data_IF_712861461643
#
_entry.id   IF_712861461643
#
_cell.length_a   1.000
_cell.length_b   1.000
_cell.length_c   1.000
_cell.angle_alpha   90.00
_cell.angle_beta   90.00
_cell.angle_gamma   90.00
#
_symmetry.space_group_name_H-M   'P 1'
#
loop_
_entity.id
_entity.type
_entity.pdbx_description
1 polymer ?
#
# COMPACT_ATOMS: atom_id res chain seq x y z
N UNK A 1 -20.39 15.75 0.95
CA UNK A 1 -19.17 15.70 1.67
C UNK A 1 -18.27 16.84 1.65
N UNK A 2 -17.80 16.50 0.10
CA UNK A 2 -16.60 16.89 -0.83
C UNK A 2 -16.13 18.18 -0.14
N UNK A 3 -17.75 19.10 -0.78
CA UNK A 3 -17.83 20.72 -0.50
C UNK A 3 -16.87 21.01 0.60
N UNK A 4 -17.28 20.57 1.79
CA UNK A 4 -16.87 20.92 2.92
C UNK A 4 -15.64 21.22 3.10
N UNK A 5 -14.24 20.09 2.90
CA UNK A 5 -13.01 20.19 2.43
C UNK A 5 -12.63 21.34 1.75
N UNK A 6 -13.68 21.68 0.71
CA UNK A 6 -13.12 23.13 0.13
C UNK A 6 -13.40 24.28 0.70
N UNK A 7 -14.16 24.44 1.32
CA UNK A 7 -15.08 25.31 2.09
C UNK A 7 -13.67 25.77 3.10
N UNK A 8 -12.74 24.84 4.12
CA UNK A 8 -11.91 24.83 4.74
C UNK A 8 -10.69 25.46 4.14
N UNK A 9 -10.38 24.75 3.09
CA UNK A 9 -9.13 25.24 2.28
C UNK A 9 -9.27 26.36 1.73
N UNK A 10 -10.46 27.07 1.55
CA UNK A 10 -10.68 28.36 1.01
C UNK A 10 -11.37 29.68 2.25
N UNK A 11 -11.61 29.02 3.02
CA UNK A 11 -11.54 30.33 4.21
C UNK A 11 -10.05 30.03 4.75
N UNK A 12 -9.43 28.96 5.33
CA UNK A 12 -7.82 29.02 5.39
C UNK A 12 -6.83 30.02 4.64
N UNK A 13 -7.26 29.94 3.51
CA UNK A 13 -6.79 30.57 2.51
C UNK A 13 -7.09 32.19 2.61
N UNK A 14 -8.33 32.39 2.83
CA UNK A 14 -8.43 33.80 2.79
C UNK A 14 -8.12 34.48 4.12
N UNK A 15 -8.74 33.68 5.52
CA UNK A 15 -7.47 34.43 6.56
C UNK A 15 -5.88 33.99 6.58
N UNK A 16 -5.42 33.65 5.95
CA UNK A 16 -4.19 33.72 5.68
C UNK A 16 -3.59 34.61 4.77
N UNK A 17 -3.92 34.89 4.01
CA UNK A 17 -4.14 36.40 3.00
C UNK A 17 -4.25 38.04 3.57
N UNK A 18 -5.31 37.88 4.49
CA UNK A 18 -5.92 39.19 5.30
C UNK A 18 -4.56 39.07 6.47
N UNK A 19 -3.87 38.80 6.62
CA UNK A 19 -2.76 39.03 8.07
C UNK A 19 -1.58 38.80 7.83
N UNK A 20 -1.07 38.99 6.49
CA UNK A 20 0.36 39.56 6.08
C UNK A 20 1.47 40.13 6.95
N UNK A 21 0.88 41.20 7.64
CA UNK A 21 1.61 41.62 8.89
C UNK A 21 2.52 41.41 9.57
N UNK A 22 2.49 40.20 9.97
CA UNK A 22 2.71 39.26 11.45
C UNK A 22 3.51 38.05 11.54
N UNK A 23 3.58 37.57 10.18
CA UNK A 23 4.41 36.60 9.51
C UNK A 23 5.60 36.87 9.34
N UNK A 24 6.94 36.41 9.58
CA UNK A 24 8.10 36.71 8.96
C UNK A 24 7.64 36.43 7.44
N UNK A 25 8.37 37.06 6.84
CA UNK A 25 8.06 36.80 5.05
C UNK A 25 8.62 35.41 5.12
N UNK A 26 9.37 34.69 5.33
CA UNK A 26 9.70 33.26 5.10
C UNK A 26 8.33 32.12 5.42
N UNK A 27 7.92 32.22 6.64
CA UNK A 27 6.77 31.52 6.94
C UNK A 27 5.62 31.85 5.87
N UNK A 28 5.29 33.24 5.69
CA UNK A 28 4.35 33.11 4.67
C UNK A 28 4.46 32.53 3.62
N UNK A 29 5.92 32.97 3.01
CA UNK A 29 5.89 32.40 1.46
C UNK A 29 5.97 30.69 1.84
N UNK A 30 6.13 29.82 2.53
CA UNK A 30 6.13 28.84 2.85
C UNK A 30 4.55 28.14 3.17
N UNK A 31 3.68 28.71 3.44
CA UNK A 31 2.43 28.97 3.79
C UNK A 31 1.53 28.97 2.36
N UNK A 32 1.80 30.00 1.76
CA UNK A 32 1.25 29.84 -0.04
C UNK A 32 1.84 29.06 -0.58
N UNK A 33 2.91 28.66 -0.80
CA UNK A 33 3.23 26.98 -1.11
C UNK A 33 2.43 25.71 -0.51
N UNK A 34 2.19 25.60 0.44
CA UNK A 34 1.10 24.61 0.87
C UNK A 34 -0.09 25.09 0.10
N UNK A 35 -0.54 26.09 0.61
CA UNK A 35 -1.80 26.68 0.21
C UNK A 35 -2.18 26.17 -1.07
N UNK A 36 -1.30 26.03 -2.52
CA UNK A 36 -1.80 26.18 -3.70
C UNK A 36 -1.16 24.81 -3.79
N UNK A 37 -0.17 24.09 -3.25
CA UNK A 37 -0.81 22.53 -2.99
C UNK A 37 -1.83 21.96 -2.87
N UNK A 38 -2.30 22.34 -1.29
CA UNK A 38 -3.62 21.89 -1.05
C UNK A 38 -4.90 22.22 -2.06
N UNK A 39 -4.78 23.46 -2.55
CA UNK A 39 -5.98 23.83 -3.28
C UNK A 39 -5.61 22.61 -4.80
N UNK A 40 -4.98 22.30 -5.42
CA UNK A 40 -4.49 21.56 -6.49
C UNK A 40 -5.14 20.51 -5.69
N UNK A 41 -4.56 19.37 -4.91
CA UNK A 41 -4.92 18.34 -4.29
C UNK A 41 -6.70 17.94 -4.20
N UNK A 42 -6.92 19.04 -3.17
CA UNK A 42 -8.29 19.21 -3.49
C UNK A 42 -9.05 19.39 -4.76
N UNK A 43 -8.74 20.13 -5.88
CA UNK A 43 -9.24 20.48 -6.98
C UNK A 43 -9.24 18.80 -7.95
N UNK A 44 -7.73 18.08 -7.24
CA UNK A 44 -7.63 16.26 -7.60
C UNK A 44 -8.94 15.63 -7.08
N UNK A 45 -10.15 15.97 -6.89
CA UNK A 45 -11.25 15.04 -6.18
C UNK A 45 -12.34 15.64 -6.44
N UNK A 46 -12.70 16.64 -7.32
CA UNK A 46 -13.25 16.72 -8.22
C UNK A 46 -13.48 16.49 -9.41
N UNK A 47 -14.79 15.86 -10.27
CA UNK A 47 -14.67 15.64 -11.85
C UNK A 47 -14.35 16.15 -12.73
N UNK A 48 -13.73 18.17 -12.73
CA UNK A 48 -13.29 18.44 -13.83
C UNK A 48 -11.86 17.89 -13.91
N UNK A 49 -11.08 17.49 -12.56
CA UNK A 49 -9.91 17.10 -12.62
C UNK A 49 -9.91 15.50 -13.22
N UNK A 50 -10.76 14.67 -14.00
CA UNK A 50 -10.99 13.62 -14.77
C UNK A 50 -9.91 13.90 -15.90
N UNK A 51 -9.58 14.50 -16.60
CA UNK A 51 -8.41 14.99 -17.50
C UNK A 51 -7.24 14.48 -17.15
N UNK A 52 -7.08 15.18 -15.74
CA UNK A 52 -5.30 14.66 -15.44
C UNK A 52 -5.04 13.49 -14.65
N UNK A 53 -6.16 12.33 -14.58
CA UNK A 53 -5.99 11.29 -13.89
C UNK A 53 -6.37 10.56 -15.19
N UNK A 54 -6.47 10.64 -16.81
CA UNK A 54 -6.43 9.94 -17.59
C UNK A 54 -5.38 9.99 -18.48
N UNK A 55 -4.54 11.23 -17.99
CA UNK A 55 -3.46 11.86 -19.35
C UNK A 55 -2.45 11.51 -18.89
N UNK A 56 -2.30 11.58 -17.14
CA UNK A 56 -1.29 11.65 -16.05
C UNK A 56 -0.89 10.18 -15.88
N UNK A 57 0.32 9.54 -16.46
CA UNK A 57 0.48 8.16 -15.82
C UNK A 57 0.40 7.63 -14.48
N UNK A 58 1.70 9.07 -13.79
CA UNK A 58 1.78 8.96 -12.32
C UNK A 58 0.30 8.51 -11.69
N UNK A 59 -0.62 9.46 -12.10
CA UNK A 59 -2.10 9.93 -11.10
C UNK A 59 -2.83 8.48 -12.00
N UNK A 60 -3.26 7.80 -12.66
CA UNK A 60 -3.74 6.67 -13.34
C UNK A 60 -3.48 5.20 -12.69
N UNK A 61 -1.91 5.34 -12.10
CA UNK A 61 -1.81 4.49 -11.27
C UNK A 61 -2.60 4.15 -9.53
N UNK A 62 -2.85 5.26 -9.50
CA UNK A 62 -3.86 5.69 -8.03
C UNK A 62 -5.33 4.84 -8.25
N UNK A 63 -4.91 3.87 -7.94
CA UNK A 63 -6.65 2.92 -8.01
C UNK A 63 -7.76 4.15 -7.56
N UNK A 64 -7.22 4.51 -6.92
CA UNK A 64 -8.47 5.51 -5.92
C UNK A 64 -8.23 6.74 -5.45
N UNK A 65 -9.02 8.16 -5.97
CA UNK A 65 -8.67 9.30 -6.02
C UNK A 65 -9.09 9.46 -4.42
N UNK A 66 -9.88 9.03 -3.63
CA UNK A 66 -9.23 9.44 -2.21
C UNK A 66 -8.47 9.00 -1.41
N UNK A 67 -7.16 8.49 -1.98
CA UNK A 67 -6.37 8.11 -1.19
C UNK A 67 -5.53 9.40 -1.09
N UNK A 68 -5.74 10.25 -1.80
CA UNK A 68 -5.19 12.16 -2.46
C UNK A 68 -6.06 12.98 -0.67
N UNK A 69 -6.62 12.10 -0.72
CA UNK A 69 -7.42 12.75 1.03
C UNK A 69 -6.80 13.28 2.36
N UNK A 70 -5.84 12.05 2.09
CA UNK A 70 -4.90 11.76 2.67
C UNK A 70 -3.63 13.01 3.17
N UNK A 71 -2.92 13.22 1.66
CA UNK A 71 -2.25 13.87 1.68
C UNK A 71 -2.62 15.64 2.16
N UNK A 72 -3.80 15.44 1.34
CA UNK A 72 -4.89 17.21 1.63
C UNK A 72 -5.28 17.24 3.01
N UNK A 73 -5.16 16.28 3.60
CA UNK A 73 -5.33 15.89 5.55
C UNK A 73 -4.36 16.40 6.29
N UNK A 74 -3.16 16.21 5.68
CA UNK A 74 -1.96 16.64 6.17
C UNK A 74 -1.49 18.16 5.85
N UNK A 75 -1.17 18.88 5.01
CA UNK A 75 -1.63 19.69 4.25
C UNK A 75 -2.28 20.41 5.19
N UNK A 76 -3.60 20.71 5.30
CA UNK A 76 -4.52 21.17 6.15
C UNK A 76 -3.88 21.17 7.21
N UNK A 77 -3.49 20.77 8.20
CA UNK A 77 -2.99 20.12 9.60
C UNK A 77 -1.73 21.31 9.60
N UNK A 78 -0.69 21.16 9.08
CA UNK A 78 0.31 21.95 9.05
C UNK A 78 -0.41 23.27 8.84
N UNK A 79 -1.24 23.90 7.70
CA UNK A 79 -2.25 25.10 7.28
C UNK A 79 -2.56 25.64 8.95
N UNK A 80 -3.38 24.74 9.69
CA UNK A 80 -3.93 24.72 10.81
C UNK A 80 -2.62 25.38 11.95
N UNK A 81 -2.25 24.70 11.96
CA UNK A 81 -0.31 24.99 12.61
C UNK A 81 -0.11 26.53 13.09
N UNK A 82 0.14 27.13 11.27
CA UNK A 82 0.41 28.04 10.82
C UNK A 82 -0.74 29.11 11.51
N UNK A 83 -2.31 28.82 11.04
CA UNK A 83 -2.88 29.60 12.15
C UNK A 83 -2.99 29.98 13.43
N UNK A 84 -2.74 28.87 14.45
CA UNK A 84 -2.19 28.67 15.54
C UNK A 84 -1.18 29.82 16.35
N UNK A 85 -0.21 29.60 15.34
CA UNK A 85 0.79 31.25 15.93
C UNK A 85 0.33 32.61 15.95
N UNK A 86 -1.08 32.69 15.49
CA UNK A 86 -1.75 33.83 15.81
C UNK A 86 -2.63 34.12 16.98
N UNK A 87 -3.08 34.92 17.92
CA UNK A 87 -3.86 34.86 18.68
C UNK A 87 -5.51 34.43 18.18
N UNK A 88 -5.99 35.17 17.77
CA UNK A 88 -7.30 34.66 17.17
C UNK A 88 -7.37 33.78 16.12
N UNK A 89 -6.47 33.73 15.10
CA UNK A 89 -5.90 32.12 14.54
C UNK A 89 -6.27 31.01 15.47
N UNK A 90 -5.52 30.75 16.51
CA UNK A 90 -5.92 29.55 17.39
C UNK A 90 -7.05 29.42 17.43
N UNK A 91 -7.85 29.88 18.02
CA UNK A 91 -9.50 30.29 18.71
C UNK A 91 -10.31 29.74 17.07
N UNK A 92 -10.05 30.06 15.74
CA UNK A 92 -10.22 29.54 14.65
C UNK A 92 -10.28 28.27 14.08
N UNK A 93 -8.92 27.84 14.25
CA UNK A 93 -8.16 26.52 14.42
C UNK A 93 -9.02 25.19 15.27
N UNK A 94 -8.99 25.55 16.62
CA UNK A 94 -9.88 25.13 17.53
C UNK A 94 -11.61 24.53 17.06
N UNK A 95 -12.05 25.97 16.81
CA UNK A 95 -13.54 25.56 15.80
C UNK A 95 -13.60 25.27 14.89
N UNK A 96 -12.52 25.49 14.05
CA UNK A 96 -12.93 23.98 12.51
C UNK A 96 -12.48 22.42 12.84
N UNK A 97 -11.67 22.64 14.12
CA UNK A 97 -11.21 21.18 14.88
C UNK A 97 -12.53 20.29 15.20
N UNK A 98 -13.13 21.18 15.87
CA UNK A 98 -14.50 20.97 16.49
C UNK A 98 -15.52 20.28 15.43
N UNK A 99 -15.62 21.59 14.36
CA UNK A 99 -16.31 20.98 13.40
C UNK A 99 -16.13 19.79 12.36
N UNK A 100 -14.39 19.49 12.24
CA UNK A 100 -14.62 17.98 12.04
C UNK A 100 -14.46 17.34 12.40
N UNK A 101 -14.20 17.17 13.94
CA UNK A 101 -15.00 15.86 14.91
C UNK A 101 -16.88 15.35 14.49
N UNK A 102 -17.49 16.78 14.80
CA UNK A 102 -19.03 16.56 14.79
C UNK A 102 -19.49 16.25 13.54
N UNK A 103 -18.74 16.38 11.88
CA UNK A 103 -18.68 15.94 10.79
C UNK A 103 -19.06 14.58 10.46
N UNK A 104 -18.05 13.88 11.44
CA UNK A 104 -17.38 12.79 11.69
C UNK A 104 -18.27 11.56 12.11
N UNK A 105 -18.54 12.20 13.17
CA UNK A 105 -19.45 11.16 14.35
C UNK A 105 -20.33 10.65 13.71
N UNK A 106 -21.47 10.96 12.61
CA UNK A 106 -22.31 9.96 12.46
C UNK A 106 -21.75 9.10 11.51
N UNK A 107 -20.53 8.58 10.84
CA UNK A 107 -19.34 8.05 9.91
C UNK A 107 -19.01 7.05 11.32
N UNK A 108 -19.07 7.08 12.40
CA UNK A 108 -18.14 6.52 13.55
C UNK A 108 -19.16 5.50 14.44
N UNK A 109 -20.05 5.26 13.52
CA UNK A 109 -21.03 3.98 13.66
C UNK A 109 -21.13 2.65 12.45
N UNK A 110 -20.57 1.60 12.71
CA UNK A 110 -20.88 0.91 11.68
C UNK A 110 -22.32 0.92 10.94
N UNK A 111 -22.22 1.14 9.43
CA UNK A 111 -23.64 1.04 8.93
C UNK A 111 -24.84 -0.59 8.96
N UNK A 112 -23.69 -1.46 9.17
CA UNK A 112 -24.24 -2.65 9.00
C UNK A 112 -23.06 -3.87 9.70
N UNK A 113 -23.56 -4.77 10.27
CA UNK A 113 -22.29 -5.42 10.84
C UNK A 113 -23.41 -7.44 10.13
N UNK A 114 -22.10 -7.48 10.05
CA UNK A 114 -22.07 -8.92 9.45
C UNK A 114 -21.62 -10.00 10.11
N UNK A 115 -22.65 -10.57 10.82
CA UNK A 115 -22.76 -11.57 11.93
C UNK A 115 -22.52 -12.90 11.39
N UNK A 116 -20.62 -13.33 11.08
CA UNK A 116 -20.46 -14.75 10.11
C UNK A 116 -20.04 -15.56 11.38
N UNK A 117 -20.31 -16.31 11.41
CA UNK A 117 -19.52 -17.46 12.38
C UNK A 117 -18.41 -17.57 12.06
N UNK A 118 -17.28 -18.47 12.61
CA UNK A 118 -16.07 -18.62 12.11
C UNK A 118 -15.51 -19.76 11.03
N UNK A 119 -16.90 -20.13 10.97
CA UNK A 119 -16.28 -21.30 9.87
C UNK A 119 -16.67 -20.69 8.47
N UNK A 120 -17.67 -19.39 8.07
CA UNK A 120 -17.46 -18.63 7.24
C UNK A 120 -15.67 -18.28 6.72
N UNK A 121 -15.30 -17.63 7.49
CA UNK A 121 -13.90 -17.04 7.39
C UNK A 121 -12.60 -18.19 7.12
N UNK A 122 -13.36 -19.32 8.14
CA UNK A 122 -12.10 -20.40 7.94
C UNK A 122 -12.49 -21.28 6.08
N UNK A 123 -13.35 -21.40 6.26
CA UNK A 123 -14.08 -22.21 5.08
C UNK A 123 -14.50 -21.16 3.59
N UNK A 124 -14.11 -19.94 3.59
CA UNK A 124 -14.35 -18.99 2.29
C UNK A 124 -13.11 -19.38 1.12
N UNK A 125 -13.50 -19.56 0.31
CA UNK A 125 -13.09 -19.85 -0.78
C UNK A 125 -13.16 -18.61 -1.43
N UNK A 126 -13.39 -17.65 -1.42
CA UNK A 126 -13.11 -15.69 -2.06
C UNK A 126 -11.79 -15.41 -2.13
N UNK A 127 -11.26 -14.65 -2.89
CA UNK A 127 -10.15 -14.06 -2.54
C UNK A 127 -10.29 -13.01 -1.52
N UNK A 128 -9.39 -12.29 -1.09
CA UNK A 128 -9.44 -11.54 -0.09
C UNK A 128 -9.57 -10.22 -0.28
N UNK A 129 -9.61 -9.62 -1.73
CA UNK A 129 -10.45 -8.69 -2.27
C UNK A 129 -12.05 -9.01 -2.43
N UNK A 130 -12.66 -8.25 -2.97
CA UNK A 130 -14.06 -7.96 -3.53
C UNK A 130 -14.07 -8.20 -4.86
N UNK A 131 -13.40 -7.06 -5.22
CA UNK A 131 -12.93 -6.66 -6.46
C UNK A 131 -11.69 -7.11 -7.71
N UNK A 132 -10.89 -7.48 -6.88
CA UNK A 132 -9.72 -8.39 -7.18
C UNK A 132 -8.14 -7.45 -7.80
N UNK A 133 -8.96 -6.14 -7.38
CA UNK A 133 -8.02 -5.08 -7.06
C UNK A 133 -6.85 -5.03 -7.20
N UNK A 134 -6.37 -5.74 -6.39
CA UNK A 134 -4.74 -6.14 -5.76
C UNK A 134 -4.18 -7.42 -6.75
N UNK A 135 -4.96 -7.88 -8.25
CA UNK A 135 -4.42 -9.40 -8.59
C UNK A 135 -3.23 -8.11 -9.47
N UNK A 136 -1.88 -9.19 -9.01
CA UNK A 136 -0.89 -8.59 -10.47
C UNK A 136 -1.21 -8.85 -11.79
N UNK A 137 -0.71 -7.71 -12.77
CA UNK A 137 -1.14 -7.65 -14.29
C UNK A 137 -1.00 -9.33 -15.07
N UNK A 138 -0.13 -9.54 -14.33
CA UNK A 138 0.21 -11.14 -15.26
C UNK A 138 -1.31 -12.43 -14.87
N UNK A 139 -1.87 -12.15 -13.86
CA UNK A 139 -3.20 -12.71 -13.42
C UNK A 139 -4.26 -12.47 -14.69
N UNK A 140 -4.21 -13.75 -15.48
CA UNK A 140 -5.46 -13.64 -16.53
C UNK A 140 -6.53 -13.78 -16.00
N UNK A 141 -7.22 -14.91 -15.30
CA UNK A 141 -8.30 -15.19 -14.45
C UNK A 141 -8.11 -15.23 -13.33
N UNK A 142 -8.64 -14.55 -12.40
CA UNK A 142 -8.85 -14.52 -10.92
C UNK A 142 -8.97 -15.81 -10.40
N UNK A 143 -8.99 -16.84 -9.62
CA UNK A 143 -8.76 -17.33 -8.81
C UNK A 143 -10.21 -17.83 -8.34
N UNK A 144 -11.14 -18.83 -8.81
CA UNK A 144 -12.50 -18.67 -8.33
C UNK A 144 -12.46 -19.80 -7.05
N UNK A 145 -12.33 -20.91 -7.08
CA UNK A 145 -11.70 -21.76 -5.89
C UNK A 145 -10.51 -21.89 -5.22
N UNK A 146 -10.14 -22.19 -4.16
CA UNK A 146 -8.96 -23.04 -3.18
C UNK A 146 -8.35 -24.02 -4.26
N UNK A 147 -7.54 -24.43 -4.30
CA UNK A 147 -6.67 -25.39 -4.70
C UNK A 147 -6.81 -26.55 -4.24
N UNK A 148 -6.60 -27.75 -4.48
CA UNK A 148 -7.11 -28.92 -3.54
C UNK A 148 -5.96 -29.29 -2.68
N UNK A 149 -4.66 -28.56 -3.40
CA UNK A 149 -3.10 -29.05 -2.74
C UNK A 149 -2.12 -28.02 -2.61
N UNK A 150 -1.43 -27.63 -1.98
CA UNK A 150 -0.66 -26.03 -2.29
C UNK A 150 0.43 -26.47 -3.53
N UNK A 151 1.03 -28.06 -3.82
CA UNK A 151 1.89 -28.33 -4.64
C UNK A 151 0.94 -29.47 -5.28
N UNK A 152 0.89 -29.70 -6.70
CA UNK A 152 0.60 -30.66 -7.64
C UNK A 152 1.04 -30.95 -9.01
N UNK A 153 1.10 -32.26 -9.53
CA UNK A 153 1.70 -32.36 -10.78
C UNK A 153 0.92 -31.97 -11.38
N UNK A 154 0.75 -30.83 -12.53
CA UNK A 154 0.10 -30.63 -13.78
C UNK A 154 0.32 -31.41 -14.60
N UNK A 155 1.57 -31.72 -15.07
CA UNK A 155 1.78 -32.60 -16.27
C UNK A 155 3.14 -33.48 -16.24
N UNK A 156 3.27 -34.91 -16.76
CA UNK A 156 3.51 -35.65 -16.36
C UNK A 156 2.90 -36.52 -15.57
N UNK A 157 3.97 -37.51 -15.06
CA UNK A 157 3.73 -38.74 -14.06
C UNK A 157 4.96 -38.90 -12.47
N UNK A 158 4.14 -38.42 -11.42
CA UNK A 158 4.42 -38.65 -10.66
C UNK A 158 4.04 -38.45 -8.90
N UNK A 159 4.60 -38.28 -8.03
CA UNK A 159 4.33 -38.15 -6.44
C UNK A 159 4.69 -37.03 -5.94
N UNK A 160 4.43 -36.78 -5.08
CA UNK A 160 4.92 -35.36 -3.98
C UNK A 160 4.32 -35.80 -2.89
N UNK A 161 5.57 -35.70 -1.69
CA UNK A 161 5.08 -35.58 -0.49
C UNK A 161 6.16 -34.93 0.21
N UNK A 162 5.88 -35.20 1.60
CA UNK A 162 6.80 -34.25 2.90
C UNK A 162 5.88 -32.54 2.72
N UNK A 163 5.59 -32.84 2.53
CA UNK A 163 4.64 -31.14 1.79
C UNK A 163 4.92 -30.11 3.15
N UNK A 164 5.89 -29.29 3.73
CA UNK A 164 5.86 -27.70 4.59
C UNK A 164 5.68 -26.61 3.71
N UNK A 165 4.99 -26.01 4.65
CA UNK A 165 4.69 -24.95 4.18
C UNK A 165 4.53 -23.65 5.07
N UNK A 166 4.80 -22.88 5.09
CA UNK A 166 5.08 -21.16 5.82
C UNK A 166 4.38 -20.04 4.76
N UNK A 167 4.63 -18.70 5.42
CA UNK A 167 4.53 -17.54 4.75
C UNK A 167 5.43 -17.47 3.38
N UNK A 168 6.60 -17.81 4.25
CA UNK A 168 7.80 -17.33 3.32
C UNK A 168 8.88 -18.56 2.27
N UNK A 169 8.66 -19.71 2.59
CA UNK A 169 8.85 -21.34 2.41
C UNK A 169 7.96 -22.36 1.88
N UNK A 170 7.94 -23.20 1.04
CA UNK A 170 7.24 -24.20 0.84
C UNK A 170 8.54 -25.33 0.35
N UNK A 171 8.70 -26.46 1.16
CA UNK A 171 9.39 -27.72 0.33
C UNK A 171 9.21 -28.98 0.53
N UNK A 172 9.19 -29.50 -0.26
CA UNK A 172 8.22 -31.02 -0.76
C UNK A 172 9.37 -31.75 -1.39
N UNK A 173 9.21 -33.19 -1.13
CA UNK A 173 10.10 -34.09 -2.07
C UNK A 173 9.06 -34.35 -3.24
N UNK A 174 9.76 -34.55 -4.25
CA UNK A 174 9.13 -34.96 -5.49
C UNK A 174 9.77 -36.09 -6.11
N UNK A 175 8.88 -36.93 -6.40
CA UNK A 175 9.81 -38.53 -7.63
C UNK A 175 8.39 -38.68 -8.50
N UNK A 176 9.38 -38.33 -9.59
CA UNK A 176 9.24 -38.47 -11.18
C UNK A 176 9.43 -39.35 -11.60
N UNK A 177 8.30 -39.64 -12.42
CA UNK A 177 9.19 -41.16 -13.63
C UNK A 177 9.20 -40.79 -14.83
N UNK A 178 8.47 -39.15 -15.03
CA UNK A 178 8.58 -38.65 -16.19
C UNK A 178 9.18 -37.12 -16.33
N UNK A 179 9.72 -36.50 -17.14
CA UNK A 179 9.80 -35.17 -17.29
C UNK A 179 8.77 -34.10 -17.03
N UNK A 180 8.34 -33.82 -16.20
CA UNK A 180 7.18 -32.97 -15.33
C UNK A 180 7.27 -31.66 -15.35
N UNK A 181 5.64 -31.38 -15.10
CA UNK A 181 5.62 -29.56 -14.32
C UNK A 181 4.37 -29.61 -12.99
N UNK A 182 5.30 -29.11 -12.02
CA UNK A 182 4.65 -28.88 -10.65
C UNK A 182 4.27 -27.90 -10.76
N UNK A 183 2.79 -27.29 -10.53
CA UNK A 183 2.61 -26.26 -9.79
C UNK A 183 2.53 -26.04 -8.65
N UNK A 184 2.81 -24.65 -7.82
CA UNK A 184 2.83 -24.58 -6.75
C UNK A 184 1.63 -23.26 -6.46
N UNK A 185 0.56 -23.71 -5.96
CA UNK A 185 -0.52 -23.19 -6.38
C UNK A 185 -0.25 -21.50 -4.53
N UNK A 186 0.32 -20.73 -5.20
CA UNK A 186 0.75 -19.44 -4.84
C UNK A 186 0.84 -18.72 -6.31
N UNK A 187 -0.08 -17.51 -6.70
CA UNK A 187 0.47 -16.28 -7.42
C UNK A 187 1.65 -15.74 -7.39
N UNK A 188 2.76 -16.25 -7.97
CA UNK A 188 3.84 -15.35 -8.62
C UNK A 188 4.11 -13.78 -8.28
N UNK A 189 5.33 -13.62 -7.13
CA UNK A 189 5.13 -12.52 -6.94
C UNK A 189 6.99 -11.98 -6.68
N UNK A 190 7.37 -10.85 -7.34
CA UNK A 190 8.92 -10.70 -7.53
C UNK A 190 9.43 -11.06 -5.78
N UNK A 191 10.79 -11.99 -5.89
CA UNK A 191 11.04 -12.31 -4.94
C UNK A 191 11.14 -13.74 -4.42
N UNK A 192 10.12 -14.49 -5.17
CA UNK A 192 10.39 -16.04 -5.51
C UNK A 192 10.99 -16.54 -5.80
N UNK A 193 11.82 -17.46 -5.15
CA UNK A 193 12.99 -18.32 -5.95
C UNK A 193 13.02 -19.90 -5.81
N UNK A 194 13.09 -20.57 -6.64
CA UNK A 194 13.03 -22.10 -6.68
C UNK A 194 14.44 -23.07 -6.84
N UNK A 195 14.81 -23.77 -5.51
CA UNK A 195 15.29 -24.06 -5.77
C UNK A 195 15.35 -25.98 -5.63
N UNK A 196 15.82 -26.27 -7.15
CA UNK A 196 15.82 -28.39 -6.89
C UNK A 196 17.01 -28.79 -6.82
N UNK A 197 17.16 -29.61 -5.55
CA UNK A 197 18.74 -29.97 -5.21
C UNK A 197 19.40 -29.49 -5.23
N UNK A 198 19.46 -28.16 -4.56
CA UNK A 198 20.29 -26.67 -4.30
C UNK A 198 20.44 -26.09 -6.04
N UNK A 199 19.99 -26.62 -7.07
CA UNK A 199 20.07 -25.53 -8.07
C UNK A 199 19.13 -24.77 -7.90
N UNK A 200 19.17 -23.53 -8.77
CA UNK A 200 18.23 -22.67 -8.77
C UNK A 200 17.37 -22.74 -10.18
N UNK A 201 16.32 -22.96 -10.55
CA UNK A 201 15.46 -23.56 -11.02
C UNK A 201 14.56 -22.06 -11.64
N UNK A 202 14.22 -21.65 -12.79
CA UNK A 202 13.25 -20.75 -13.50
C UNK A 202 12.19 -21.32 -12.98
N UNK A 203 11.06 -20.08 -13.01
CA UNK A 203 9.66 -20.30 -12.36
C UNK A 203 9.32 -19.76 -13.49
N UNK A 204 7.77 -20.20 -14.33
CA UNK A 204 6.40 -19.98 -15.28
C UNK A 204 5.69 -19.66 -14.50
N UNK A 205 4.83 -18.20 -14.73
CA UNK A 205 3.97 -18.07 -13.98
C UNK A 205 3.35 -17.60 -15.42
N UNK A 206 3.02 -18.03 -16.96
CA UNK A 206 2.67 -17.79 -17.82
C UNK A 206 1.33 -18.19 -17.75
N UNK A 207 0.77 -19.06 -16.99
CA UNK A 207 -0.62 -19.66 -17.31
C UNK A 207 -1.17 -18.72 -16.85
N UNK A 208 -2.91 -19.13 -16.69
CA UNK A 208 -4.23 -18.00 -16.95
C UNK A 208 -4.20 -17.52 -15.61
N UNK A 209 -3.79 -18.37 -14.17
CA UNK A 209 -3.79 -17.93 -12.88
C UNK A 209 -2.70 -17.48 -12.21
N UNK A 210 -1.75 -16.85 -13.02
CA UNK A 210 -0.18 -16.68 -12.73
C UNK A 210 0.25 -17.22 -11.51
N UNK A 211 -0.13 -18.74 -11.79
CA UNK A 211 0.31 -19.22 -10.41
C UNK A 211 1.93 -19.68 -10.69
N UNK A 212 2.99 -20.32 -9.55
CA UNK A 212 4.36 -20.71 -10.20
C UNK A 212 4.16 -22.56 -10.52
N UNK A 213 4.51 -22.09 -12.09
CA UNK A 213 4.86 -23.97 -12.31
C UNK A 213 6.58 -24.05 -12.69
N UNK A 214 6.88 -24.73 -12.06
CA UNK A 214 8.22 -25.49 -11.94
C UNK A 214 8.17 -27.06 -13.33
N UNK A 215 9.50 -27.00 -13.84
CA UNK A 215 9.95 -28.36 -14.50
C UNK A 215 10.79 -29.22 -13.86
N UNK A 216 10.79 -30.13 -13.46
CA UNK A 216 11.22 -30.86 -12.38
C UNK A 216 11.65 -32.00 -13.19
N UNK A 217 12.73 -32.33 -13.09
CA UNK A 217 13.50 -33.61 -14.04
C UNK A 217 12.80 -34.99 -13.49
N UNK A 218 13.33 -36.04 -14.22
CA UNK A 218 12.71 -37.38 -13.70
C UNK A 218 14.01 -37.89 -12.21
N UNK A 219 13.20 -38.57 -11.04
CA UNK A 219 13.75 -39.10 -10.38
C UNK A 219 13.81 -38.62 -9.03
N UNK A 220 14.25 -38.56 -7.86
CA UNK A 220 13.67 -38.46 -6.86
C UNK A 220 14.26 -36.51 -6.80
N UNK A 221 13.50 -35.68 -6.22
CA UNK A 221 14.36 -34.30 -6.43
C UNK A 221 13.48 -33.40 -5.09
N UNK A 222 14.34 -32.93 -4.34
CA UNK A 222 13.76 -32.34 -3.37
C UNK A 222 13.76 -30.71 -3.92
N UNK A 223 12.95 -30.38 -3.21
CA UNK A 223 12.35 -28.82 -3.70
C UNK A 223 12.23 -27.83 -2.83
N UNK A 224 12.85 -26.77 -3.07
CA UNK A 224 12.70 -25.71 -1.96
C UNK A 224 12.55 -24.18 -2.95
N UNK A 225 11.41 -23.53 -2.73
CA UNK A 225 10.59 -22.60 -3.11
C UNK A 225 10.64 -21.69 -1.67
N UNK A 226 11.15 -20.54 -1.80
CA UNK A 226 11.92 -19.08 -1.08
C UNK A 226 10.91 -17.88 -1.44
N UNK A 227 10.40 -16.98 -0.27
CA UNK A 227 10.42 -15.98 -1.13
C UNK A 227 11.63 -14.91 -0.20
N UNK A 228 12.21 -14.24 -0.74
CA UNK A 228 13.89 -13.83 -0.46
C UNK A 228 13.28 -12.49 -1.13
N UNK A 229 14.53 -11.24 -0.43
CA UNK A 229 13.97 -9.83 -0.48
C UNK A 229 14.96 -9.46 -1.58
N UNK A 230 14.00 -8.44 -2.37
CA UNK A 230 14.83 -8.44 -3.76
C UNK A 230 15.78 -7.43 -4.12
N UNK A 231 17.11 -6.86 -4.85
CA UNK A 231 17.75 -6.06 -4.96
C UNK A 231 16.79 -4.52 -4.36
N UNK A 232 15.92 -4.23 -5.17
CA UNK A 232 15.25 -3.01 -5.18
C UNK A 232 14.36 -3.05 -3.36
N UNK A 233 14.07 -3.97 -2.61
CA UNK A 233 13.74 -3.86 -1.90
C UNK A 233 14.48 -3.84 -0.36
N UNK A 234 15.91 -4.05 -0.82
CA UNK A 234 17.43 -4.33 0.17
C UNK A 234 17.52 -2.66 0.00
N UNK A 235 17.43 -1.85 -1.06
CA UNK A 235 18.42 -0.65 -1.46
C UNK A 235 16.53 0.24 -0.91
N UNK A 236 15.55 0.38 -0.69
CA UNK A 236 14.52 0.75 -0.11
C UNK A 236 14.61 0.72 1.52
N UNK A 237 15.01 -0.45 1.76
CA UNK A 237 15.14 -1.12 3.30
C UNK A 237 16.48 -0.02 3.78
N UNK A 238 17.42 -0.08 3.53
CA UNK A 238 18.95 0.33 4.04
C UNK A 238 18.62 2.14 3.56
N UNK A 239 18.18 2.78 2.91
CA UNK A 239 17.44 4.08 2.43
C UNK A 239 16.88 4.68 3.60
N UNK A 240 15.32 3.93 4.19
CA UNK A 240 14.96 4.03 5.13
C UNK A 240 15.74 4.06 6.46
N UNK A 241 16.18 3.47 6.78
CA UNK A 241 16.93 2.99 8.15
C UNK A 241 18.15 4.03 8.15
N UNK A 242 18.95 4.57 7.21
CA UNK A 242 19.93 5.49 7.25
C UNK A 242 19.08 6.82 7.45
N UNK A 243 18.05 6.82 6.64
CA UNK A 243 17.30 8.08 6.81
C UNK A 243 16.82 8.54 8.45
N UNK A 244 16.38 7.09 8.87
CA UNK A 244 15.84 7.15 10.47
C UNK A 244 17.08 7.55 11.06
N UNK A 245 18.17 6.99 11.19
CA UNK A 245 19.62 7.23 12.03
C UNK A 245 20.18 8.53 11.56
N UNK A 246 19.95 9.23 10.64
CA UNK A 246 20.19 11.00 10.69
C UNK A 246 19.50 11.48 10.89
N UNK A 247 17.90 11.35 11.30
CA UNK A 247 16.92 11.94 11.90
C UNK A 247 17.53 11.75 13.55
N UNK A 248 17.55 10.73 13.84
CA UNK A 248 18.04 10.62 15.17
C UNK A 248 19.07 11.31 15.70
N UNK A 249 20.12 11.49 14.68
CA UNK A 249 21.63 12.01 15.62
C UNK A 249 20.76 13.88 15.32
N UNK A 250 20.13 13.93 14.07
CA UNK A 250 19.76 15.63 14.43
C UNK A 250 18.86 15.93 15.70
N UNK A 251 18.18 15.11 15.97
CA UNK A 251 17.85 15.33 17.13
C UNK A 251 18.46 15.58 18.55
N UNK A 252 18.99 14.12 18.54
CA UNK A 252 20.18 14.15 19.61
C UNK A 252 20.72 15.58 19.60
N UNK A 253 21.50 16.13 18.26
CA UNK A 253 22.47 17.08 18.14
C UNK A 253 21.46 18.28 18.74
N UNK A 254 20.43 18.46 18.02
CA UNK A 254 19.44 19.87 18.93
C UNK A 254 19.22 19.83 20.45
N UNK A 255 19.32 18.92 20.69
CA UNK A 255 18.93 18.67 22.67
C UNK A 255 19.93 19.09 23.22
N UNK A 256 21.76 18.41 22.21
CA UNK A 256 22.83 18.62 22.78
C UNK A 256 23.11 20.27 23.21
N UNK A 257 22.95 21.13 22.08
CA UNK A 257 23.40 22.75 21.80
C UNK A 257 21.58 23.32 21.40
N UNK A 258 20.95 22.59 22.54
CA UNK A 258 19.62 23.22 22.94
C UNK A 258 19.84 24.80 23.48
N UNK A 259 19.66 26.00 22.39
CA UNK A 259 19.86 27.19 22.52
C UNK A 259 18.82 26.91 23.81
N UNK A 260 18.53 27.65 24.93
CA UNK A 260 17.54 28.45 25.74
C UNK A 260 16.92 29.50 24.95
#
# INVERSE_FOLDING_TARGET
>A
TSWNIYYYCLVLLALFLKNKKNLKEYFARIAVIITIFAVFFAFLLFKPSEFLWRNIPLLSEINYPWVVLAVLGFLTSLLAGFLCRQNFGRYIAIFLGLIAVFTVFPYAKAQSYFDKGDDYYLTNDATTTSSNELMPLWVKKNPQQRPMGKVEVVEGIGQIENIFTNSKQIKFSANMSSKSVVRINTIYYPGWKVNIDNVNTPISYSNEMGVMDIAVPVGSNNIEVKFEETPLRLISNVISVSTLFVLLLLIVRKNKYGVS
#
